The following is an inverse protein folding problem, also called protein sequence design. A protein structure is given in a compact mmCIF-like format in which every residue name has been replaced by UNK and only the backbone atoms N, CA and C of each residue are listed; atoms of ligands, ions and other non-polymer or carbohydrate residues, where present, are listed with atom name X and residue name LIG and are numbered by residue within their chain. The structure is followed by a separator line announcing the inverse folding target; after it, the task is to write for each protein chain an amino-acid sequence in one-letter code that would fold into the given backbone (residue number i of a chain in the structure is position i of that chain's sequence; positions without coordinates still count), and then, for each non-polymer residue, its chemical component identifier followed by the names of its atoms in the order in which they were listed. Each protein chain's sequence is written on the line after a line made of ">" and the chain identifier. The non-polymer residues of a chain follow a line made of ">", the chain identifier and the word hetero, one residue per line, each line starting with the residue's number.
data_IF_026801154505
#
_entry.id   IF_026801154505
#
_cell.length_a   1.000
_cell.length_b   1.000
_cell.length_c   1.000
_cell.angle_alpha   90.00
_cell.angle_beta   90.00
_cell.angle_gamma   90.00
#
_symmetry.space_group_name_H-M   'P 1'
#
loop_
_entity.id
_entity.type
_entity.pdbx_description
1 polymer ?
#
# COMPACT_ATOMS: atom_id res chain seq x y z
N UNK A 1 41.38 16.67 -17.24
CA UNK A 1 41.21 15.25 -16.38
C UNK A 1 40.34 16.22 -15.24
N UNK A 2 39.35 15.87 -15.63
CA UNK A 2 38.32 15.92 -14.11
C UNK A 2 37.19 15.65 -14.32
N UNK A 3 36.98 13.93 -14.21
CA UNK A 3 35.31 13.64 -14.45
C UNK A 3 34.59 13.76 -13.13
N UNK A 4 33.50 14.41 -13.15
CA UNK A 4 32.42 14.87 -12.21
C UNK A 4 31.38 13.08 -12.07
N UNK A 5 31.81 12.66 -11.68
CA UNK A 5 30.97 11.36 -11.35
C UNK A 5 29.42 11.96 -9.99
N UNK A 6 28.71 12.78 -11.11
CA UNK A 6 27.47 13.11 -10.27
C UNK A 6 26.97 11.67 -10.23
N UNK A 7 27.03 11.29 -8.32
CA UNK A 7 26.28 10.60 -7.98
C UNK A 7 24.53 10.02 -8.62
N UNK A 8 24.40 8.96 -9.76
CA UNK A 8 22.82 8.50 -9.87
C UNK A 8 22.64 7.81 -8.10
N UNK A 9 21.41 8.78 -7.78
CA UNK A 9 20.48 7.91 -6.84
C UNK A 9 20.59 6.98 -7.51
N UNK A 10 20.51 5.64 -6.87
CA UNK A 10 19.88 4.32 -7.00
C UNK A 10 18.36 4.41 -6.88
N UNK A 11 18.15 4.40 -7.76
CA UNK A 11 16.30 3.73 -8.43
C UNK A 11 16.47 2.93 -8.96
N UNK A 12 17.14 2.09 -8.81
CA UNK A 12 17.23 0.44 -9.04
C UNK A 12 15.54 0.38 -8.19
N UNK A 13 15.02 0.04 -9.72
CA UNK A 13 13.91 0.30 -9.87
C UNK A 13 12.45 -1.14 -9.15
N UNK A 14 11.81 -0.11 -7.91
CA UNK A 14 10.85 -0.97 -7.16
C UNK A 14 10.02 -1.37 -8.14
N UNK A 15 9.95 -3.03 -8.29
CA UNK A 15 9.23 -4.16 -9.53
C UNK A 15 8.33 -4.02 -8.64
N UNK A 16 7.10 -4.73 -9.29
CA UNK A 16 6.06 -5.09 -8.75
C UNK A 16 5.97 -6.34 -7.70
N UNK A 17 6.77 -7.34 -7.66
CA UNK A 17 6.86 -8.46 -7.02
C UNK A 17 7.91 -7.74 -5.72
N UNK A 18 8.76 -6.95 -6.26
CA UNK A 18 9.40 -6.10 -4.47
C UNK A 18 8.23 -5.62 -3.97
N UNK A 19 7.26 -4.62 -4.46
CA UNK A 19 6.01 -3.83 -4.07
C UNK A 19 5.44 -5.12 -3.45
N UNK A 20 4.91 -6.04 -3.83
CA UNK A 20 3.93 -6.85 -3.38
C UNK A 20 4.55 -7.72 -2.20
N UNK A 21 5.23 -7.88 -2.29
CA UNK A 21 6.05 -9.12 -1.10
C UNK A 21 6.19 -7.77 0.05
N UNK A 22 7.12 -6.67 0.47
CA UNK A 22 6.74 -5.55 0.73
C UNK A 22 5.50 -5.37 1.75
N UNK A 23 4.30 -5.17 0.75
CA UNK A 23 3.00 -5.19 1.36
C UNK A 23 2.88 -6.27 1.95
N UNK A 24 2.66 -7.18 1.31
CA UNK A 24 1.95 -8.36 1.70
C UNK A 24 2.42 -8.93 3.60
N UNK A 25 3.87 -8.55 3.52
CA UNK A 25 4.72 -8.50 4.53
C UNK A 25 3.86 -8.02 6.11
N UNK A 26 4.02 -6.68 5.39
CA UNK A 26 2.79 -4.90 6.34
C UNK A 26 1.94 -6.02 6.96
N UNK A 27 1.03 -6.01 5.83
CA UNK A 27 -0.73 -6.73 6.22
C UNK A 27 -0.70 -7.87 7.03
N UNK A 28 0.56 -8.71 6.75
CA UNK A 28 0.54 -10.05 7.64
C UNK A 28 1.02 -9.45 9.20
N UNK A 29 2.19 -8.56 9.10
CA UNK A 29 2.33 -8.28 10.61
C UNK A 29 0.76 -7.57 11.08
N UNK A 30 0.64 -6.15 10.17
CA UNK A 30 -0.62 -6.15 10.77
C UNK A 30 -1.83 -7.16 10.85
N UNK A 31 -2.10 -7.94 10.84
CA UNK A 31 -3.24 -8.99 10.76
C UNK A 31 -2.94 -9.99 12.44
N UNK A 32 -2.34 -9.73 12.58
CA UNK A 32 -1.27 -10.36 13.94
C UNK A 32 -2.25 -9.93 14.88
N UNK A 33 -2.49 -8.04 14.77
CA UNK A 33 -2.90 -7.67 16.07
C UNK A 33 -4.29 -7.69 15.76
N UNK A 34 -5.58 -8.44 15.35
CA UNK A 34 -6.82 -8.64 14.78
C UNK A 34 -7.43 -9.45 15.92
N UNK A 35 -7.13 -10.05 16.95
CA UNK A 35 -7.26 -10.47 18.83
C UNK A 35 -7.49 -9.79 19.45
N UNK A 36 -6.41 -8.67 18.99
CA UNK A 36 -6.86 -7.50 20.17
C UNK A 36 -7.39 -6.28 19.38
N UNK A 37 -7.74 -6.26 18.47
CA UNK A 37 -8.53 -4.81 17.17
C UNK A 37 -10.23 -5.67 16.95
N UNK A 38 -10.35 -6.92 18.04
CA UNK A 38 -11.55 -6.94 17.73
C UNK A 38 -13.02 -6.32 18.11
N UNK A 39 -12.81 -5.21 18.36
CA UNK A 39 -14.38 -3.89 18.61
C UNK A 39 -14.80 -4.07 16.88
N UNK A 40 -15.80 -3.31 16.99
CA UNK A 40 -16.47 -2.69 16.01
C UNK A 40 -17.17 -1.07 16.26
N UNK A 41 -16.32 -0.56 14.95
CA UNK A 41 -16.42 0.92 15.04
C UNK A 41 -18.18 1.30 14.14
N UNK A 42 -18.80 1.67 15.23
CA UNK A 42 -19.72 1.98 15.02
C UNK A 42 -20.20 3.08 13.88
N UNK A 43 -19.81 4.25 13.88
CA UNK A 43 -19.72 5.28 12.83
C UNK A 43 -19.03 5.16 11.37
N UNK A 44 -17.67 3.72 11.83
CA UNK A 44 -17.51 3.35 10.31
C UNK A 44 -18.06 2.23 10.02
N UNK A 45 -19.17 1.73 10.33
CA UNK A 45 -19.54 0.26 10.43
C UNK A 45 -19.23 -0.38 10.10
N UNK A 46 -17.57 -0.52 10.62
CA UNK A 46 -17.09 -1.85 9.92
C UNK A 46 -15.96 -2.25 11.53
N UNK A 47 -15.32 -3.89 11.43
CA UNK A 47 -14.15 -4.33 12.76
C UNK A 47 -13.30 -3.31 12.48
N UNK A 48 -12.75 -2.94 13.51
CA UNK A 48 -11.59 -2.08 14.07
C UNK A 48 -10.45 -2.64 13.62
N UNK A 49 -10.02 -4.00 13.34
CA UNK A 49 -8.91 -4.76 12.96
C UNK A 49 -8.89 -4.57 11.68
N UNK A 50 -10.15 -4.31 10.67
CA UNK A 50 -10.65 -4.07 9.07
C UNK A 50 -10.02 -2.57 8.79
N UNK A 51 -10.23 -1.70 9.64
CA UNK A 51 -10.12 -0.44 9.83
C UNK A 51 -8.23 -0.01 9.68
N UNK A 52 -7.96 -0.77 10.53
CA UNK A 52 -6.35 -1.02 10.88
C UNK A 52 -5.56 -1.42 10.38
N UNK A 53 -5.80 -2.52 8.85
CA UNK A 53 -5.35 -2.87 8.02
C UNK A 53 -5.38 -1.72 7.05
N UNK A 54 -6.56 -1.92 6.90
CA UNK A 54 -6.77 -0.87 5.42
C UNK A 54 -5.76 0.66 5.81
N UNK A 55 -5.66 1.36 6.70
CA UNK A 55 -4.98 2.30 6.99
C UNK A 55 -3.51 2.05 7.60
N UNK A 56 -3.15 0.62 7.86
CA UNK A 56 -1.93 0.59 7.45
C UNK A 56 -1.41 0.61 6.03
N UNK A 57 -2.23 -0.43 5.11
CA UNK A 57 -1.90 -0.27 3.96
C UNK A 57 -2.01 0.68 2.91
N UNK A 58 -2.78 1.55 3.51
CA UNK A 58 -2.76 3.63 3.08
C UNK A 58 -1.59 4.09 3.33
N UNK A 59 -1.11 4.03 5.17
CA UNK A 59 0.60 4.38 4.78
C UNK A 59 1.69 4.24 4.19
N UNK A 60 1.57 2.68 4.01
CA UNK A 60 2.80 1.93 2.84
C UNK A 60 2.99 2.52 1.87
N UNK A 61 1.31 2.23 1.27
CA UNK A 61 1.09 2.46 -0.22
C UNK A 61 1.54 3.99 -0.01
N UNK A 62 1.01 4.81 0.57
CA UNK A 62 1.46 6.31 0.21
C UNK A 62 3.25 6.26 0.59
N UNK A 63 3.74 6.43 1.08
CA UNK A 63 5.60 5.83 1.80
C UNK A 63 5.92 5.48 0.31
N UNK A 64 5.64 4.77 -0.35
CA UNK A 64 5.90 4.14 -1.66
C UNK A 64 5.95 5.01 -2.91
N UNK A 65 4.71 6.04 -2.96
CA UNK A 65 4.47 6.30 -3.86
C UNK A 65 5.23 8.17 -3.40
N UNK A 66 5.36 8.47 -2.01
CA UNK A 66 6.13 9.38 -2.14
C UNK A 66 8.08 9.30 -2.61
N UNK A 67 8.95 7.97 -2.11
CA UNK A 67 9.76 7.43 -2.42
C UNK A 67 9.79 7.65 -3.96
N UNK A 68 8.63 7.58 -4.64
CA UNK A 68 8.40 7.70 -6.32
C UNK A 68 8.70 8.94 -6.68
N UNK A 69 8.15 10.16 -6.10
CA UNK A 69 7.92 11.58 -6.16
C UNK A 69 6.41 11.27 -6.56
N UNK A 70 5.40 10.45 -5.93
CA UNK A 70 3.92 10.82 -6.54
C UNK A 70 3.29 10.58 -5.62
N UNK A 71 1.80 11.57 -6.07
CA UNK A 71 0.97 12.02 -4.97
C UNK A 71 0.79 10.81 -4.21
N UNK A 72 -0.03 11.31 -3.04
CA UNK A 72 -0.85 10.39 -2.36
C UNK A 72 -2.29 9.89 -2.88
N UNK A 73 -2.69 8.62 -2.36
CA UNK A 73 -3.67 8.32 -2.47
C UNK A 73 -4.67 8.12 -1.06
N UNK A 74 -5.97 8.12 -1.69
CA UNK A 74 -6.83 8.61 0.07
C UNK A 74 -7.30 7.07 -0.05
N UNK A 75 -8.41 6.80 1.34
CA UNK A 75 -8.90 5.51 1.89
C UNK A 75 -9.69 4.93 0.74
N UNK A 76 -10.39 5.12 -0.14
CA UNK A 76 -11.24 5.15 -0.97
C UNK A 76 -10.71 4.15 -2.39
N UNK A 77 -9.34 4.67 -2.64
CA UNK A 77 -8.47 3.96 -3.84
C UNK A 77 -8.07 2.39 -3.07
N UNK A 78 -8.06 2.75 -1.78
CA UNK A 78 -7.76 1.40 -1.02
C UNK A 78 -8.70 0.39 -0.58
N UNK A 79 -9.80 0.92 -0.44
CA UNK A 79 -11.21 0.24 -0.33
C UNK A 79 -11.22 -0.56 -2.02
N UNK A 80 -11.31 0.37 -3.02
CA UNK A 80 -11.29 -0.41 -4.80
C UNK A 80 -9.99 -1.38 -4.67
N UNK A 81 -8.75 -1.34 -4.11
CA UNK A 81 -8.04 -2.25 -4.08
C UNK A 81 -8.17 -3.55 -3.36
N UNK A 82 -8.59 -3.08 -2.21
CA UNK A 82 -9.38 -4.54 -1.63
C UNK A 82 -10.24 -5.19 -1.69
N UNK A 83 -11.01 -4.60 -2.99
CA UNK A 83 -12.75 -5.16 -3.32
C UNK A 83 -12.24 -6.59 -3.90
N UNK A 84 -12.05 -6.63 -5.12
CA UNK A 84 -11.59 -8.12 -5.81
C UNK A 84 -10.48 -8.87 -4.88
N UNK A 85 -10.05 -8.52 -3.47
CA UNK A 85 -9.38 -9.97 -2.89
C UNK A 85 -10.54 -10.23 -1.47
N UNK A 86 -11.63 -9.36 -1.46
CA UNK A 86 -12.74 -9.71 -0.39
C UNK A 86 -12.99 -11.17 -0.96
N UNK A 87 -13.57 -12.05 0.65
CA UNK A 87 -14.09 -13.71 0.60
C UNK A 87 -13.00 -14.94 -0.73
N UNK A 88 -12.05 -13.85 -0.79
CA UNK A 88 -11.00 -14.86 -1.61
C UNK A 88 -10.27 -16.00 -0.23
N UNK A 89 -9.46 -17.05 -0.44
CA UNK A 89 -8.77 -17.83 0.54
C UNK A 89 -7.13 -16.84 0.78
N UNK A 90 -7.00 -16.46 -0.66
CA UNK A 90 -5.25 -16.00 -0.92
C UNK A 90 -5.75 -13.85 -0.43
N UNK A 91 -6.97 -13.72 0.45
CA UNK A 91 -7.21 -12.46 0.26
C UNK A 91 -6.02 -11.37 0.51
N UNK A 92 -4.47 -12.23 1.89
CA UNK A 92 -3.30 -10.75 1.46
C UNK A 92 -2.96 -10.98 0.94
N UNK A 93 -2.70 -11.79 0.08
CA UNK A 93 -1.87 -11.71 -1.20
C UNK A 93 -2.44 -11.03 -2.27
N UNK A 94 -3.65 -11.09 -2.58
CA UNK A 94 -4.19 -10.89 -3.42
C UNK A 94 -4.49 -9.13 -2.93
N UNK A 95 -4.52 -8.64 -1.84
CA UNK A 95 -5.07 -7.18 -1.81
C UNK A 95 -3.36 -6.61 -1.47
N UNK A 96 -2.11 -7.23 -1.11
CA UNK A 96 -1.02 -6.74 -1.41
C UNK A 96 -0.39 -6.21 -2.99
N UNK A 97 -1.28 -7.32 -3.67
CA UNK A 97 -0.73 -7.15 -5.19
C UNK A 97 -1.73 -5.36 -5.79
N UNK A 98 -3.05 -5.47 -5.63
CA UNK A 98 -3.77 -4.47 -5.94
C UNK A 98 -3.07 -3.28 -5.19
N UNK A 99 -2.95 -3.30 -4.08
CA UNK A 99 -1.85 -2.23 -3.54
C UNK A 99 -1.12 -1.92 -3.91
N UNK A 100 -0.22 -2.99 -4.80
CA UNK A 100 0.60 -2.60 -5.07
C UNK A 100 1.12 -1.92 -6.80
N UNK A 101 0.39 -2.32 -7.19
CA UNK A 101 -0.23 -2.16 -8.60
C UNK A 101 -0.26 -0.47 -8.52
N UNK A 102 -1.42 0.29 -7.41
CA UNK A 102 -1.81 1.54 -7.08
C UNK A 102 -0.40 1.95 -6.70
N UNK A 103 0.38 1.46 -6.12
CA UNK A 103 1.64 1.83 -5.29
C UNK A 103 2.54 2.24 -6.75
N UNK A 104 2.90 1.52 -7.97
CA UNK A 104 3.51 1.87 -8.74
C UNK A 104 2.56 2.74 -9.73
N UNK A 105 1.12 2.94 -9.86
CA UNK A 105 0.51 3.55 -10.67
C UNK A 105 1.06 4.84 -10.91
N UNK A 106 1.02 5.84 -12.28
CA UNK A 106 1.43 7.28 -12.24
C UNK A 106 0.90 8.19 -11.39
N UNK A 107 1.42 8.90 -10.86
CA UNK A 107 -0.34 10.07 -9.81
C UNK A 107 -0.46 10.79 -11.31
N UNK A 108 -1.82 11.06 -10.51
CA UNK A 108 -2.81 11.82 -11.65
C UNK A 108 -2.05 13.27 -11.98
N UNK A 109 -1.47 13.69 -13.27
CA UNK A 109 -1.23 14.74 -13.85
C UNK A 109 -1.81 15.86 -13.65
N UNK A 110 -3.57 16.00 -13.43
CA UNK A 110 -4.37 16.75 -13.03
C UNK A 110 -4.18 17.48 -12.22
N UNK A 111 -3.51 18.10 -11.68
CA UNK A 111 -3.43 19.64 -11.24
C UNK A 111 -2.10 20.27 -11.35
N UNK A 112 -2.61 20.94 -12.27
CA UNK A 112 -1.94 22.52 -12.42
C UNK A 112 -2.39 23.65 -12.28
#
# INVERSE_FOLDING_TARGET
>A
MKLSLRGHADTQGLTTPAVHDRLHRILLDASLERPSRNGYNEAAGELEWVLHERATMLAEVNRIRAERGVGPVDEAAIMDAEQPALGHVDYSSKFALYCSELALSPGDTRAA
#
